data_IF_038486488137
#
_entry.id   IF_038486488137
#
_cell.length_a   1.000
_cell.length_b   1.000
_cell.length_c   1.000
_cell.angle_alpha   90.00
_cell.angle_beta   90.00
_cell.angle_gamma   90.00
#
_symmetry.space_group_name_H-M   'P 1'
#
loop_
_entity.id
_entity.type
_entity.pdbx_description
1 polymer ?
#
# COMPACT_ATOMS: atom_id res chain seq x y z
N UNK A 1 2.18 26.36 18.28
CA UNK A 1 1.50 26.46 16.57
C UNK A 1 0.94 24.60 16.74
N UNK A 2 -0.25 24.51 16.93
CA UNK A 2 -1.07 23.57 16.64
C UNK A 2 -1.11 22.86 15.43
N UNK A 3 -0.53 21.27 14.88
CA UNK A 3 -0.33 21.34 13.46
C UNK A 3 -1.67 20.56 13.58
N UNK A 4 -2.35 21.05 13.03
CA UNK A 4 -3.73 20.46 12.34
C UNK A 4 -3.22 19.82 10.90
N UNK A 5 -2.53 18.67 11.60
CA UNK A 5 -2.95 17.66 10.31
C UNK A 5 -4.24 17.35 10.04
N UNK A 6 -4.06 17.30 8.58
CA UNK A 6 -5.52 17.53 8.04
C UNK A 6 -5.75 15.69 7.82
N UNK A 7 -7.06 15.03 8.27
CA UNK A 7 -7.08 13.37 8.84
C UNK A 7 -6.35 12.64 7.31
N UNK A 8 -7.22 13.11 6.20
CA UNK A 8 -6.54 12.73 5.25
C UNK A 8 -4.76 12.57 4.46
N UNK A 9 -4.34 13.52 5.11
CA UNK A 9 -2.88 13.46 5.12
C UNK A 9 -2.23 12.57 5.80
N UNK A 10 -3.24 12.44 7.07
CA UNK A 10 -2.19 11.57 8.27
C UNK A 10 -2.45 9.65 7.42
N UNK A 11 -3.91 9.78 7.37
CA UNK A 11 -4.09 7.93 6.49
C UNK A 11 -3.49 7.94 5.64
N UNK A 12 -3.52 8.77 4.43
CA UNK A 12 -2.40 8.89 3.05
C UNK A 12 -0.98 8.98 3.87
N UNK A 13 -0.12 9.26 5.04
CA UNK A 13 0.68 9.02 5.23
C UNK A 13 1.25 7.79 5.30
N UNK A 14 0.06 7.49 6.30
CA UNK A 14 0.09 5.99 6.89
C UNK A 14 0.16 5.00 5.61
N UNK A 15 -0.67 4.76 4.89
CA UNK A 15 -0.93 4.23 3.82
C UNK A 15 0.46 4.02 3.10
N UNK A 16 0.91 5.19 2.42
CA UNK A 16 2.28 5.23 2.06
C UNK A 16 2.97 4.51 2.44
N UNK A 17 3.36 4.98 4.05
CA UNK A 17 4.40 4.20 4.41
C UNK A 17 4.56 3.11 4.29
N UNK A 18 3.30 2.26 4.75
CA UNK A 18 3.13 1.51 4.88
C UNK A 18 2.77 -0.17 3.34
N UNK A 19 2.87 0.50 2.61
CA UNK A 19 2.92 0.74 1.09
C UNK A 19 4.59 0.38 0.62
N UNK A 20 5.01 0.99 0.60
CA UNK A 20 6.44 1.01 0.31
C UNK A 20 6.96 0.16 1.62
N UNK A 21 6.88 -0.07 2.53
CA UNK A 21 7.51 -1.01 3.14
C UNK A 21 7.34 -2.56 2.82
N UNK A 22 5.73 -2.63 2.33
CA UNK A 22 5.31 -3.61 1.88
C UNK A 22 6.00 -4.31 0.59
N UNK A 23 6.00 -3.07 -0.46
CA UNK A 23 6.84 -2.86 -1.43
C UNK A 23 8.66 -3.65 -1.55
N UNK A 24 9.29 -2.97 -0.87
CA UNK A 24 10.43 -3.46 -0.39
C UNK A 24 10.69 -4.70 0.55
N UNK A 25 9.68 -5.19 0.90
CA UNK A 25 9.45 -6.68 1.92
C UNK A 25 8.53 -7.55 0.87
N UNK A 26 8.07 -8.07 -0.40
CA UNK A 26 7.71 -7.94 -1.22
C UNK A 26 7.37 -9.40 -1.08
N UNK A 27 8.75 -9.93 -1.16
CA UNK A 27 9.71 -11.50 -1.39
C UNK A 27 9.74 -11.31 0.03
N UNK A 28 9.59 -11.19 0.98
CA UNK A 28 9.32 -12.01 2.66
C UNK A 28 8.12 -12.28 2.30
N UNK A 29 7.33 -11.44 1.87
CA UNK A 29 5.83 -11.62 2.23
C UNK A 29 5.09 -12.73 1.19
N UNK A 30 5.65 -12.56 0.15
CA UNK A 30 5.59 -13.87 -0.53
C UNK A 30 6.36 -15.08 0.00
N UNK A 31 7.41 -15.25 0.71
CA UNK A 31 7.88 -16.22 1.10
C UNK A 31 7.23 -16.65 2.60
N UNK A 32 7.22 -15.59 3.31
CA UNK A 32 6.61 -16.05 4.56
C UNK A 32 4.81 -15.99 5.30
N UNK A 33 4.16 -15.62 3.97
CA UNK A 33 3.00 -15.57 4.48
C UNK A 33 2.13 -16.77 3.99
N UNK A 34 1.13 -17.27 4.24
CA UNK A 34 0.53 -18.61 3.87
C UNK A 34 -0.80 -17.98 2.31
N UNK A 35 -0.83 -16.45 2.33
CA UNK A 35 -1.62 -16.38 1.42
C UNK A 35 -0.30 -15.61 0.15
N UNK A 36 0.87 -15.19 0.69
CA UNK A 36 2.08 -15.60 -0.70
C UNK A 36 2.37 -16.75 -0.87
N UNK A 37 2.47 -17.38 -0.27
CA UNK A 37 2.79 -19.39 -0.91
C UNK A 37 1.51 -19.64 -1.45
N UNK A 38 -0.03 -19.46 -1.17
CA UNK A 38 -0.79 -19.77 -1.90
C UNK A 38 -0.96 -19.37 -3.37
N UNK A 39 -0.65 -17.76 -3.22
CA UNK A 39 -0.90 -17.11 -4.38
C UNK A 39 0.72 -17.56 -5.53
N UNK A 40 1.46 -18.06 -4.72
CA UNK A 40 2.94 -18.68 -5.64
C UNK A 40 2.61 -20.00 -6.25
N UNK A 41 1.85 -20.92 -5.39
CA UNK A 41 0.83 -22.27 -5.69
C UNK A 41 0.32 -21.77 -7.26
N UNK A 42 -0.26 -20.85 -7.03
CA UNK A 42 -1.43 -20.48 -8.21
C UNK A 42 -1.03 -19.95 -9.41
N UNK A 43 -0.06 -19.07 -9.45
CA UNK A 43 0.31 -18.26 -11.08
C UNK A 43 1.70 -18.59 -10.66
N UNK A 44 2.33 -19.10 -9.92
CA UNK A 44 3.86 -19.83 -10.08
C UNK A 44 4.85 -18.06 -9.40
N UNK A 45 5.97 -18.66 -9.01
CA UNK A 45 6.73 -17.30 -8.39
C UNK A 45 7.25 -16.13 -8.93
N UNK A 46 6.84 -16.28 -9.93
CA UNK A 46 7.51 -14.98 -10.74
C UNK A 46 6.47 -13.88 -10.93
N UNK A 47 4.85 -14.54 -11.57
CA UNK A 47 3.91 -13.93 -11.08
C UNK A 47 3.10 -13.20 -10.23
N UNK A 48 3.41 -14.13 -9.19
CA UNK A 48 2.87 -13.78 -7.83
C UNK A 48 3.32 -12.65 -7.00
N UNK A 49 4.81 -12.34 -7.26
CA UNK A 49 5.76 -11.64 -7.19
C UNK A 49 5.28 -10.09 -7.33
N UNK A 50 4.52 -10.39 -9.06
CA UNK A 50 4.65 -8.68 -9.69
C UNK A 50 3.22 -8.54 -9.14
N UNK A 51 2.31 -9.22 -8.63
CA UNK A 51 1.21 -9.07 -8.54
C UNK A 51 0.80 -8.48 -6.94
N UNK A 52 1.84 -8.74 -5.89
CA UNK A 52 2.31 -8.29 -4.96
C UNK A 52 2.47 -7.29 -4.97
N UNK A 53 3.79 -6.96 -5.52
CA UNK A 53 4.46 -5.38 -6.13
C UNK A 53 3.26 -4.76 -6.69
N UNK A 54 2.60 -5.01 -7.43
CA UNK A 54 1.02 -4.07 -8.29
C UNK A 54 0.27 -3.56 -6.86
N UNK A 55 -0.53 -4.13 -5.96
CA UNK A 55 -0.87 -3.91 -5.06
C UNK A 55 -0.18 -3.29 -4.23
N UNK A 56 1.27 -3.17 -3.86
CA UNK A 56 2.04 -2.39 -3.09
C UNK A 56 2.22 -0.64 -3.67
N UNK A 57 2.09 -1.05 -5.42
CA UNK A 57 2.59 0.43 -5.87
C UNK A 57 1.60 1.34 -5.88
N UNK A 58 0.11 0.35 -6.54
CA UNK A 58 -1.33 1.02 -6.48
C UNK A 58 -1.72 1.24 -5.21
N UNK A 59 -1.03 1.17 -3.84
CA UNK A 59 -1.19 1.31 -2.36
C UNK A 59 -0.09 2.35 -2.23
N UNK A 60 0.67 2.79 -2.95
CA UNK A 60 1.41 3.74 -2.67
C UNK A 60 0.83 4.92 -3.55
N UNK A 61 0.68 4.90 -4.91
CA UNK A 61 0.04 5.75 -5.37
C UNK A 61 -1.08 6.61 -4.95
N UNK A 62 -1.86 5.51 -4.29
CA UNK A 62 -3.42 5.98 -3.53
C UNK A 62 -2.78 7.03 -2.18
N UNK A 63 -1.58 6.42 -1.21
CA UNK A 63 -1.64 6.72 -0.44
C UNK A 63 -0.66 8.18 -0.35
N UNK A 64 -0.19 8.35 -1.52
CA UNK A 64 0.79 9.44 -1.71
C UNK A 64 -0.25 10.60 -2.17
N UNK A 65 -1.61 10.22 -3.25
CA UNK A 65 -2.49 11.15 -3.10
C UNK A 65 -3.01 11.37 -2.49
N UNK A 66 -3.50 10.84 -1.86
CA UNK A 66 -3.86 11.34 -0.47
C UNK A 66 -3.51 12.40 0.46
N UNK A 67 -1.97 12.04 1.19
CA UNK A 67 -1.24 12.52 1.35
C UNK A 67 -0.71 14.09 1.07
N UNK A 68 -0.94 14.30 -0.55
CA UNK A 68 -0.25 15.36 -1.34
C UNK A 68 -1.74 16.22 -1.20
N UNK A 69 -3.03 15.93 -0.51
CA UNK A 69 -4.31 16.41 -0.92
C UNK A 69 -5.02 16.77 -2.28
N UNK A 70 -4.63 15.56 -3.51
CA UNK A 70 -5.02 15.62 -4.91
C UNK A 70 -6.15 14.69 -5.17
N UNK A 71 -6.60 14.02 -3.85
CA UNK A 71 -7.74 12.93 -3.45
C UNK A 71 -8.56 13.58 -2.22
N UNK A 72 -9.74 14.73 -2.13
CA UNK A 72 -10.39 14.76 -0.92
C UNK A 72 -11.31 14.10 -1.05
N UNK A 73 -11.28 13.18 0.70
CA UNK A 73 -12.15 12.04 1.11
C UNK A 73 -13.77 12.99 0.83
N UNK A 74 -14.59 12.12 0.14
CA UNK A 74 -15.68 12.79 -0.01
C UNK A 74 -16.36 12.80 1.73
N UNK A 75 -16.71 14.11 1.80
CA UNK A 75 -17.33 14.86 3.30
C UNK A 75 -18.87 14.90 3.38
N UNK A 76 -18.39 13.51 3.84
CA UNK A 76 -20.35 13.38 4.41
C UNK A 76 -20.52 14.22 5.02
N UNK A 77 -21.57 15.47 5.56
CA UNK A 77 -21.89 16.79 6.16
C UNK A 77 -23.20 16.32 6.91
#
# INVERSE_FOLDING_TARGET
MPFHIAEHQLIGGIVLILSVIGFVKAQWIQANTRKGQRLTRSLGPLPALWVIRLIFITGTLFGGALAAGWIQPIQWN
#
